data_IF_694082280384
#
_entry.id   IF_694082280384
#
_cell.length_a   1.000
_cell.length_b   1.000
_cell.length_c   1.000
_cell.angle_alpha   90.00
_cell.angle_beta   90.00
_cell.angle_gamma   90.00
#
_symmetry.space_group_name_H-M   'P 1'
#
loop_
_entity.id
_entity.type
_entity.pdbx_description
1 polymer ?
#
# COMPACT_ATOMS: atom_id res chain seq x y z
N UNK A 1 25.78 -23.00 -13.95
CA UNK A 1 24.40 -22.83 -14.15
C UNK A 1 24.77 -21.49 -14.52
N UNK A 2 24.21 -20.09 -14.80
CA UNK A 2 24.25 -18.95 -14.87
C UNK A 2 23.29 -18.24 -14.06
N UNK A 3 23.31 -17.51 -13.13
CA UNK A 3 22.24 -16.54 -12.34
C UNK A 3 21.55 -15.46 -13.35
N UNK A 4 22.69 -15.36 -14.59
CA UNK A 4 22.14 -14.73 -15.64
C UNK A 4 21.18 -14.45 -16.58
N UNK A 5 20.30 -15.33 -16.06
CA UNK A 5 19.18 -15.92 -17.07
C UNK A 5 18.11 -15.53 -16.50
N UNK A 6 17.90 -15.46 -15.40
CA UNK A 6 16.82 -16.11 -14.31
C UNK A 6 16.49 -13.83 -14.18
N UNK A 7 17.03 -13.21 -14.12
CA UNK A 7 17.38 -12.11 -13.95
C UNK A 7 16.52 -10.98 -15.19
N UNK A 8 16.77 -11.27 -16.55
CA UNK A 8 16.21 -10.70 -17.66
C UNK A 8 14.67 -11.17 -17.65
N UNK A 9 14.10 -12.12 -17.42
CA UNK A 9 12.84 -12.43 -17.43
C UNK A 9 12.00 -12.22 -16.57
N UNK A 10 12.42 -11.66 -15.12
CA UNK A 10 12.38 -11.00 -14.26
C UNK A 10 12.07 -9.25 -14.36
N UNK A 11 12.85 -8.83 -14.98
CA UNK A 11 12.90 -7.32 -15.61
C UNK A 11 11.74 -7.13 -16.42
N UNK A 12 12.01 -8.15 -17.39
CA UNK A 12 11.03 -8.07 -18.54
C UNK A 12 9.48 -7.96 -17.87
N UNK A 13 9.21 -9.22 -17.23
CA UNK A 13 8.28 -8.92 -16.21
C UNK A 13 7.72 -7.74 -15.10
N UNK A 14 9.21 -7.33 -14.91
CA UNK A 14 8.52 -5.88 -14.11
C UNK A 14 8.37 -4.76 -14.87
N UNK A 15 9.13 -4.96 -16.33
CA UNK A 15 8.99 -3.42 -16.80
C UNK A 15 7.40 -3.69 -18.09
N UNK A 16 6.76 -5.01 -17.79
CA UNK A 16 5.24 -5.06 -18.04
C UNK A 16 4.22 -4.65 -17.22
N UNK A 17 4.34 -4.83 -16.12
CA UNK A 17 3.71 -4.54 -14.37
C UNK A 17 3.79 -3.50 -14.54
N UNK A 18 5.29 -2.46 -14.81
CA UNK A 18 5.04 -1.18 -14.25
C UNK A 18 4.31 -0.62 -15.78
N UNK A 19 4.52 -1.12 -17.36
CA UNK A 19 3.62 -0.59 -17.98
C UNK A 19 2.13 0.05 -17.35
N UNK A 20 1.72 -1.38 -17.65
CA UNK A 20 0.18 -1.64 -16.83
C UNK A 20 -0.22 -1.08 -15.72
N UNK A 21 0.50 -1.14 -15.19
CA UNK A 21 0.35 0.12 -13.55
C UNK A 21 0.48 0.92 -13.66
N UNK A 22 1.07 1.66 -14.95
CA UNK A 22 0.83 3.10 -15.21
C UNK A 22 -0.50 3.48 -15.57
N UNK A 23 -0.18 2.09 -16.93
CA UNK A 23 -1.51 2.94 -17.88
C UNK A 23 -3.07 3.15 -17.22
N UNK A 24 -3.40 1.91 -16.08
CA UNK A 24 -3.83 1.81 -15.19
C UNK A 24 -4.08 3.36 -14.60
N UNK A 25 -2.99 3.63 -13.76
CA UNK A 25 -2.99 4.73 -12.68
C UNK A 25 -3.37 6.12 -13.80
N UNK A 26 -2.99 6.13 -14.87
CA UNK A 26 -3.18 6.98 -15.83
C UNK A 26 -4.89 7.15 -16.27
N UNK A 27 -5.16 6.12 -16.78
CA UNK A 27 -6.70 6.03 -17.19
C UNK A 27 -7.15 6.38 -15.39
N UNK A 28 -7.07 5.92 -14.56
CA UNK A 28 -7.72 6.81 -13.43
C UNK A 28 -7.50 7.67 -13.10
N UNK A 29 -6.27 8.53 -13.49
CA UNK A 29 -6.01 9.96 -13.28
C UNK A 29 -6.86 10.84 -14.08
N UNK A 30 -7.01 10.05 -15.39
CA UNK A 30 -7.91 10.73 -16.84
C UNK A 30 -9.34 10.50 -16.12
N UNK A 31 -9.52 9.56 -15.69
CA UNK A 31 -11.04 9.62 -15.01
C UNK A 31 -11.18 10.38 -13.60
N UNK A 32 -10.30 10.42 -12.81
CA UNK A 32 -11.15 11.68 -11.43
C UNK A 32 -10.37 13.09 -11.67
N UNK A 33 -9.66 13.33 -12.81
CA UNK A 33 -9.04 14.41 -13.44
C UNK A 33 -8.82 15.16 -14.61
N UNK A 34 -10.01 15.85 -15.09
CA UNK A 34 -9.63 16.81 -16.15
C UNK A 34 -8.92 17.79 -15.71
N UNK A 35 -7.33 17.78 -14.77
CA UNK A 35 -6.23 18.19 -14.28
C UNK A 35 -5.70 18.69 -15.62
N UNK A 36 -6.56 20.21 -15.57
CA UNK A 36 -5.60 20.80 -17.09
C UNK A 36 -4.03 20.90 -16.53
N UNK A 37 -3.05 20.65 -17.90
CA UNK A 37 -1.59 21.35 -17.11
C UNK A 37 -1.73 22.17 -16.46
N UNK A 38 -1.88 23.43 -17.11
CA UNK A 38 -1.86 24.79 -15.13
C UNK A 38 -2.14 23.96 -14.78
N UNK A 39 -3.24 23.41 -13.95
CA UNK A 39 -2.68 22.84 -12.29
C UNK A 39 -2.11 22.24 -11.96
N UNK A 40 -1.66 20.92 -13.07
CA UNK A 40 -0.41 20.01 -12.69
C UNK A 40 1.08 21.13 -12.27
N UNK A 41 1.25 22.10 -13.13
CA UNK A 41 2.37 22.94 -13.31
C UNK A 41 1.64 23.88 -11.92
N UNK A 42 0.86 24.33 -11.42
CA UNK A 42 1.16 24.79 -9.95
C UNK A 42 0.94 24.12 -9.06
N UNK A 43 0.40 23.04 -9.42
CA UNK A 43 0.83 21.91 -8.19
C UNK A 43 2.75 21.48 -8.00
N UNK A 44 3.33 21.37 -9.08
CA UNK A 44 4.67 21.47 -9.44
C UNK A 44 5.35 22.52 -8.81
N UNK A 45 4.88 23.87 -9.09
CA UNK A 45 5.47 24.57 -7.92
C UNK A 45 5.55 25.28 -7.01
N UNK A 46 4.12 24.32 -6.50
CA UNK A 46 3.78 24.67 -4.75
C UNK A 46 4.55 23.52 -3.96
N UNK A 47 4.82 22.62 -4.43
CA UNK A 47 5.02 21.13 -4.07
C UNK A 47 6.40 20.26 -4.04
N UNK A 48 7.22 21.29 -4.69
CA UNK A 48 9.14 21.20 -4.85
C UNK A 48 9.33 20.22 -5.64
N UNK A 49 10.40 19.74 -6.51
CA UNK A 49 10.55 18.21 -6.67
C UNK A 49 10.27 17.08 -6.28
N UNK A 50 9.36 16.55 -6.73
CA UNK A 50 9.02 15.00 -5.94
C UNK A 50 9.63 13.29 -7.13
N UNK A 51 9.80 12.84 -6.21
CA UNK A 51 10.11 11.66 -7.31
C UNK A 51 9.57 11.44 -8.73
N UNK A 52 10.25 10.93 -9.50
CA UNK A 52 9.86 10.89 -10.89
C UNK A 52 9.01 9.48 -10.80
N UNK A 53 7.70 10.04 -11.63
CA UNK A 53 6.84 9.01 -11.43
C UNK A 53 7.17 7.28 -11.59
N UNK A 54 7.66 6.67 -12.93
CA UNK A 54 8.25 5.74 -13.24
C UNK A 54 9.45 5.22 -12.16
N UNK A 55 10.12 6.50 -11.60
CA UNK A 55 11.11 5.30 -10.63
C UNK A 55 10.50 5.46 -9.15
N UNK A 56 9.29 6.15 -8.40
CA UNK A 56 8.16 5.17 -7.98
C UNK A 56 7.46 4.27 -7.95
N UNK A 57 6.97 4.07 -9.05
CA UNK A 57 5.95 2.88 -9.76
C UNK A 57 7.35 1.43 -9.49
N UNK A 58 8.47 1.62 -9.58
CA UNK A 58 9.04 0.79 -10.00
C UNK A 58 9.85 0.08 -8.59
N UNK A 59 9.87 1.11 -8.02
CA UNK A 59 10.17 1.14 -6.31
C UNK A 59 9.44 0.25 -5.53
N UNK A 60 7.95 0.72 -6.14
CA UNK A 60 6.74 0.24 -5.44
C UNK A 60 6.59 -0.81 -5.81
N UNK A 61 6.31 -1.32 -6.92
CA UNK A 61 6.17 -2.92 -7.54
C UNK A 61 7.56 -4.23 -6.95
N UNK A 62 8.40 -3.38 -6.53
CA UNK A 62 9.39 -3.99 -6.35
C UNK A 62 9.27 -4.42 -4.66
N UNK A 63 8.63 -3.29 -3.87
CA UNK A 63 8.31 -3.41 -2.74
C UNK A 63 7.05 -4.25 -2.25
N UNK A 64 5.83 -4.30 -3.15
CA UNK A 64 5.26 -5.15 -2.80
C UNK A 64 5.60 -6.34 -3.03
N UNK A 65 6.51 -6.74 -4.28
CA UNK A 65 6.90 -8.02 -3.93
C UNK A 65 7.49 -8.92 -3.02
N UNK A 66 8.41 -7.88 -2.36
CA UNK A 66 8.85 -8.49 -1.41
C UNK A 66 8.12 -8.13 0.37
N UNK A 67 6.78 -7.60 -0.30
CA UNK A 67 5.49 -7.86 1.05
C UNK A 67 4.71 -9.15 0.84
N UNK A 68 4.50 -9.68 -0.25
CA UNK A 68 4.27 -11.27 -0.70
C UNK A 68 4.89 -12.03 -0.18
N UNK A 69 6.31 -11.95 -0.32
CA UNK A 69 7.04 -12.82 0.37
C UNK A 69 7.24 -12.71 2.02
N UNK A 70 7.12 -11.72 2.46
CA UNK A 70 7.20 -11.10 3.96
C UNK A 70 5.49 -11.89 4.49
N UNK A 71 4.75 -11.87 3.52
CA UNK A 71 3.54 -12.41 3.71
C UNK A 71 3.42 -13.65 4.12
N UNK A 72 4.32 -14.37 2.82
CA UNK A 72 4.12 -16.12 2.87
C UNK A 72 5.25 -16.32 3.95
N UNK A 73 5.91 -15.75 4.52
CA UNK A 73 6.59 -16.20 5.48
C UNK A 73 6.04 -16.02 6.65
N UNK A 74 5.13 -15.12 7.00
CA UNK A 74 4.22 -15.14 8.14
C UNK A 74 3.06 -16.39 8.30
N UNK A 75 3.15 -16.41 7.26
CA UNK A 75 1.95 -17.43 7.13
C UNK A 75 2.33 -19.01 7.92
N UNK A 76 3.71 -19.21 7.12
CA UNK A 76 4.27 -20.17 7.43
C UNK A 76 4.58 -20.45 8.61
N UNK A 77 5.50 -19.63 9.03
CA UNK A 77 5.74 -19.26 10.52
C UNK A 77 5.34 -19.19 11.69
N UNK A 78 3.58 -19.03 11.42
CA UNK A 78 2.47 -18.43 11.88
C UNK A 78 3.06 -17.69 13.26
N UNK A 79 3.94 -16.51 12.44
CA UNK A 79 4.22 -15.05 13.51
C UNK A 79 3.01 -14.11 13.36
N UNK A 80 2.59 -13.11 14.27
CA UNK A 80 1.82 -12.47 14.78
C UNK A 80 2.37 -11.01 14.21
N UNK A 81 1.45 -10.37 13.37
CA UNK A 81 2.05 -9.00 12.98
C UNK A 81 1.13 -7.75 12.88
N UNK A 82 1.41 -6.77 13.60
CA UNK A 82 0.59 -5.65 13.77
C UNK A 82 0.87 -4.27 13.38
N UNK A 83 0.35 -3.61 12.08
CA UNK A 83 0.98 -2.31 11.59
C UNK A 83 0.13 -1.06 12.20
N UNK A 84 0.37 -0.23 13.02
CA UNK A 84 -0.62 0.55 13.79
C UNK A 84 -0.25 2.17 12.54
N UNK A 85 -1.22 2.79 12.10
CA UNK A 85 -0.80 3.83 11.00
C UNK A 85 -1.62 5.00 11.82
N UNK A 86 -0.57 5.91 12.37
CA UNK A 86 -1.14 7.19 13.22
C UNK A 86 -0.65 8.33 12.37
N UNK A 87 -1.07 9.83 12.82
CA UNK A 87 -0.51 10.79 12.10
C UNK A 87 -1.76 11.94 11.70
N UNK A 88 -1.63 12.84 11.65
CA UNK A 88 -2.62 14.08 11.31
C UNK A 88 -3.83 13.75 10.46
N UNK A 89 -4.73 14.67 10.72
CA UNK A 89 -5.66 14.31 8.70
C UNK A 89 -5.19 14.75 7.77
N UNK A 90 -5.58 14.32 6.57
CA UNK A 90 -5.10 14.60 5.44
C UNK A 90 -3.06 14.08 5.63
N UNK A 91 -2.43 13.67 6.41
CA UNK A 91 -1.38 13.07 6.06
C UNK A 91 -1.02 11.22 5.19
N UNK A 92 -2.15 11.10 4.64
CA UNK A 92 -1.64 10.67 3.48
C UNK A 92 -1.66 8.81 4.00
N UNK A 93 -1.95 9.03 5.09
CA UNK A 93 -2.00 7.21 5.71
C UNK A 93 -3.43 6.54 5.00
N UNK A 94 -4.51 7.08 4.49
CA UNK A 94 -5.31 5.87 4.20
C UNK A 94 -4.48 5.65 2.02
N UNK A 95 -3.31 6.37 1.97
CA UNK A 95 -2.87 6.20 0.28
C UNK A 95 -1.86 4.92 0.66
N UNK A 96 -0.97 5.13 1.87
CA UNK A 96 -0.14 4.21 2.16
C UNK A 96 -0.56 3.09 2.50
N UNK A 97 -1.89 2.58 3.55
CA UNK A 97 -2.46 1.75 4.10
C UNK A 97 -2.22 1.03 2.65
N UNK A 98 -3.37 1.86 1.09
CA UNK A 98 -3.89 1.08 0.13
C UNK A 98 -3.06 0.68 -0.44
N UNK A 99 -1.55 1.13 -0.50
CA UNK A 99 -0.51 1.08 -1.41
C UNK A 99 -0.18 -0.41 -1.05
N UNK A 100 -0.27 -0.23 0.66
CA UNK A 100 0.68 -1.81 1.12
C UNK A 100 -0.33 -3.00 0.85
N UNK A 101 -1.46 -2.78 0.74
CA UNK A 101 -2.46 -3.90 1.14
C UNK A 101 -3.10 -3.91 0.11
N UNK A 102 -2.69 -3.86 -1.63
CA UNK A 102 -3.25 -3.43 -2.77
C UNK A 102 -3.00 -4.99 -3.72
N UNK A 103 -1.91 -5.53 -3.16
CA UNK A 103 -0.91 -6.98 -3.69
C UNK A 103 -1.01 -8.04 -2.88
N UNK A 104 -1.86 -7.95 -1.37
CA UNK A 104 -1.65 -8.69 -0.45
C UNK A 104 -2.91 -9.57 -0.01
N UNK A 105 -2.81 -10.86 -0.07
CA UNK A 105 -3.93 -12.05 0.49
C UNK A 105 -4.86 -10.86 1.15
N UNK A 106 -6.21 -10.53 1.01
CA UNK A 106 -7.07 -10.52 1.99
C UNK A 106 -7.73 -11.05 2.62
N UNK A 107 -6.99 -12.65 2.51
CA UNK A 107 -7.76 -13.62 3.87
C UNK A 107 -6.59 -13.76 4.86
N UNK A 108 -5.65 -13.01 4.47
CA UNK A 108 -4.50 -12.98 5.63
C UNK A 108 -4.47 -11.73 6.36
N UNK A 109 -4.16 -10.72 5.33
CA UNK A 109 -3.97 -9.15 5.87
C UNK A 109 -5.43 -8.68 5.83
N UNK A 110 -5.82 -8.04 6.48
CA UNK A 110 -6.78 -7.17 7.21
C UNK A 110 -6.26 -6.07 7.74
N UNK A 111 -7.39 -4.91 7.04
CA UNK A 111 -7.10 -3.75 7.62
C UNK A 111 -8.70 -3.36 8.38
N UNK A 112 -8.18 -2.70 9.56
CA UNK A 112 -9.02 -2.60 10.60
C UNK A 112 -9.19 -0.68 10.21
N UNK A 113 -10.05 -0.11 10.41
CA UNK A 113 -10.73 1.17 10.60
C UNK A 113 -12.07 1.12 11.72
N UNK A 114 -11.87 1.63 12.52
CA UNK A 114 -12.81 1.98 13.79
C UNK A 114 -13.20 3.67 13.46
N UNK A 115 -14.56 3.23 13.52
CA UNK A 115 -15.39 4.42 13.61
C UNK A 115 -15.00 5.23 14.97
N UNK A 116 -15.68 6.51 15.34
CA UNK A 116 -15.71 6.69 16.56
C UNK A 116 -16.25 6.17 17.67
N UNK A 117 -15.90 5.88 18.98
CA UNK A 117 -16.49 4.81 19.89
C UNK A 117 -18.05 5.11 19.58
N UNK A 118 -18.85 4.13 20.00
CA UNK A 118 -20.13 4.33 20.43
C UNK A 118 -20.40 4.64 22.11
N UNK A 119 -21.61 4.88 22.50
CA UNK A 119 -21.81 5.51 23.60
C UNK A 119 -21.67 4.20 24.92
N UNK A 120 -21.46 2.60 24.56
CA UNK A 120 -21.52 1.62 25.04
C UNK A 120 -19.67 1.60 25.02
N UNK A 121 -19.07 1.24 24.40
CA UNK A 121 -17.66 1.52 23.65
C UNK A 121 -16.85 2.92 25.13
N UNK A 122 -17.68 3.57 24.93
CA UNK A 122 -17.24 4.55 25.79
C UNK A 122 -17.33 4.25 27.06
N UNK A 123 -17.80 3.47 27.63
CA UNK A 123 -18.38 3.03 29.17
C UNK A 123 -17.48 1.89 29.56
N UNK A 124 -16.86 0.92 28.72
CA UNK A 124 -16.54 -0.21 28.66
C UNK A 124 -13.91 -0.03 29.11
N UNK A 125 -13.50 -0.81 29.32
CA UNK A 125 -12.11 -0.65 29.01
C UNK A 125 -11.79 -0.02 27.88
N UNK A 126 -10.84 0.91 27.65
CA UNK A 126 -10.40 1.87 26.49
C UNK A 126 -9.87 0.74 25.04
N UNK A 127 -8.91 -0.26 25.53
CA UNK A 127 -8.57 -1.36 25.35
C UNK A 127 -9.24 -2.38 24.27
N UNK A 128 -10.31 -2.56 25.10
CA UNK A 128 -11.30 -3.69 24.92
C UNK A 128 -11.80 -3.93 23.33
N UNK A 129 -11.69 -2.64 22.93
CA UNK A 129 -12.64 -2.59 21.47
C UNK A 129 -11.78 -3.01 20.57
N UNK A 130 -10.01 -2.68 20.75
CA UNK A 130 -8.91 -2.86 19.63
C UNK A 130 -8.70 -4.83 19.76
N UNK A 131 -8.91 -5.32 21.13
CA UNK A 131 -8.54 -6.05 21.07
C UNK A 131 -8.95 -7.45 20.26
N UNK A 132 -10.13 -7.78 19.90
CA UNK A 132 -10.81 -8.59 18.50
C UNK A 132 -10.21 -8.72 17.65
N UNK A 133 -9.39 -7.34 17.15
CA UNK A 133 -8.80 -7.01 15.70
C UNK A 133 -7.49 -7.38 15.76
N UNK A 134 -6.77 -8.27 16.87
CA UNK A 134 -5.15 -8.49 17.07
C UNK A 134 -5.31 -10.01 16.34
N UNK A 135 -4.37 -9.88 15.45
CA UNK A 135 -3.91 -10.72 14.73
C UNK A 135 -3.73 -12.68 15.50
N UNK A 136 -4.10 -13.42 14.89
CA UNK A 136 -4.19 -14.72 15.23
C UNK A 136 -2.69 -14.78 14.53
N UNK A 137 -2.43 -16.63 14.81
CA UNK A 137 -0.99 -16.54 14.23
C UNK A 137 -1.19 -16.74 13.01
N UNK A 138 -0.14 -16.40 12.08
CA UNK A 138 -0.26 -16.26 10.58
C UNK A 138 -0.89 -15.17 9.85
N UNK A 139 -1.07 -13.89 10.49
CA UNK A 139 -1.98 -12.53 10.53
C UNK A 139 -0.78 -11.27 10.64
#
# INVERSE_FOLDING_TARGET
MDDNTIDSGAMDWLEAELADTLDEDYELELEDAALSMEIRKIYQRAHGETIARKDYFRALLRLQAELIKLQDWVVHSRQKVVVIFEGRDSAGKGGVIKRITQRLNPRVVRTVALPAPSDREKTQWYFQRYVPHLPAGGE
#
